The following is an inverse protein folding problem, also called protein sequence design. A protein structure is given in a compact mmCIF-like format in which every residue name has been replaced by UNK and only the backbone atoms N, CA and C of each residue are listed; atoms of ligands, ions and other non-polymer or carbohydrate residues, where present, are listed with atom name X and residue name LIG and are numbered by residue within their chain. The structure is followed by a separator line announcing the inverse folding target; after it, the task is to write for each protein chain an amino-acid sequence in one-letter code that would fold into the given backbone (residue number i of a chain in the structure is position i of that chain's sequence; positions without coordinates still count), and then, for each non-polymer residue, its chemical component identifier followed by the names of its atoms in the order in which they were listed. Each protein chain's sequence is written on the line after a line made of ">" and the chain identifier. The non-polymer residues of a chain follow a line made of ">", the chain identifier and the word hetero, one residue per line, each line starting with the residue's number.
data_IF_223718532831
#
_entry.id   IF_223718532831
#
_cell.length_a   1.000
_cell.length_b   1.000
_cell.length_c   1.000
_cell.angle_alpha   90.00
_cell.angle_beta   90.00
_cell.angle_gamma   90.00
#
_symmetry.space_group_name_H-M   'P 1'
#
loop_
_entity.id
_entity.type
_entity.pdbx_description
1 polymer ?
#
# COMPACT_ATOMS: atom_id res chain seq x y z
N UNK A 1 30.66 6.05 -1.46
CA UNK A 1 29.42 5.80 -1.66
C UNK A 1 29.49 4.32 -1.42
N UNK A 2 28.68 4.21 -0.28
CA UNK A 2 28.70 2.62 0.23
C UNK A 2 27.49 1.84 -0.36
N UNK A 3 27.73 0.85 -0.34
CA UNK A 3 26.39 -0.08 -1.21
C UNK A 3 25.69 0.27 -0.46
N UNK A 4 24.11 0.37 -0.23
CA UNK A 4 23.09 -0.04 0.28
C UNK A 4 22.53 -1.64 -0.32
N UNK A 5 22.70 -2.04 0.38
CA UNK A 5 21.67 -3.62 0.41
C UNK A 5 20.47 -3.30 0.48
N UNK A 6 19.39 -3.84 -0.64
CA UNK A 6 17.87 -3.62 -0.74
C UNK A 6 17.36 -4.86 -0.74
N UNK A 7 16.14 -5.12 -0.41
CA UNK A 7 15.14 -6.39 -0.59
C UNK A 7 14.45 -6.10 -1.31
N UNK A 8 13.74 -6.34 -2.74
CA UNK A 8 12.60 -5.91 -3.24
C UNK A 8 11.70 -6.91 -2.76
N UNK A 9 10.35 -6.39 -2.67
CA UNK A 9 9.09 -7.51 -2.60
C UNK A 9 8.85 -8.18 -3.82
N UNK A 10 8.70 -9.44 -4.10
CA UNK A 10 8.58 -10.16 -4.66
C UNK A 10 7.06 -10.77 -4.57
N UNK A 11 6.33 -10.26 -5.72
CA UNK A 11 5.02 -10.45 -6.13
C UNK A 11 5.04 -11.86 -6.94
N UNK A 12 3.90 -13.12 -6.84
CA UNK A 12 3.96 -13.69 -7.17
C UNK A 12 1.91 -13.92 -7.36
N UNK A 13 1.77 -14.30 -8.63
CA UNK A 13 0.81 -14.63 -9.09
C UNK A 13 0.19 -16.36 -9.58
N UNK A 14 -1.09 -16.32 -9.26
CA UNK A 14 -1.46 -17.86 -9.50
C UNK A 14 -1.20 -17.88 -11.07
N UNK A 15 -0.87 -18.85 -12.11
CA UNK A 15 -1.08 -18.92 -13.25
C UNK A 15 0.04 -18.52 -13.48
N UNK A 16 0.66 -17.40 -12.79
CA UNK A 16 1.74 -16.76 -13.31
C UNK A 16 3.49 -17.61 -12.87
N UNK A 17 3.32 -18.86 -13.00
CA UNK A 17 4.30 -19.44 -12.32
C UNK A 17 5.73 -19.44 -13.14
N UNK A 18 6.68 -18.63 -12.80
CA UNK A 18 8.15 -18.18 -13.14
C UNK A 18 7.87 -16.75 -13.36
N UNK A 19 7.02 -16.31 -13.13
CA UNK A 19 7.30 -14.72 -13.77
C UNK A 19 6.90 -13.85 -12.74
N UNK A 20 7.17 -13.50 -11.71
CA UNK A 20 7.85 -13.24 -10.47
C UNK A 20 7.88 -11.65 -10.54
N UNK A 21 6.98 -10.79 -9.85
CA UNK A 21 7.38 -9.12 -10.71
C UNK A 21 8.47 -8.86 -8.92
N UNK A 22 9.30 -7.82 -9.49
CA UNK A 22 10.30 -7.36 -8.43
C UNK A 22 9.87 -6.25 -8.26
N UNK A 23 9.50 -5.48 -7.20
CA UNK A 23 9.44 -3.97 -6.82
C UNK A 23 9.83 -3.80 -5.43
N UNK A 24 9.65 -2.25 -4.72
CA UNK A 24 9.89 -1.89 -3.50
C UNK A 24 8.67 -1.29 -2.83
N UNK A 25 7.44 -0.95 -3.59
CA UNK A 25 6.16 -0.60 -2.60
C UNK A 25 4.91 -0.65 -3.16
N UNK A 26 4.52 -1.36 -3.44
CA UNK A 26 3.45 -1.85 -3.18
C UNK A 26 1.50 -1.15 -2.57
N UNK A 27 0.33 -1.92 -3.09
CA UNK A 27 -0.77 -1.20 -2.49
C UNK A 27 -1.96 -1.56 -3.37
N UNK A 28 -2.95 -1.95 -2.47
CA UNK A 28 -4.23 -1.94 -3.01
C UNK A 28 -5.13 -0.63 -2.42
N UNK A 29 -6.45 -0.54 -3.19
CA UNK A 29 -7.26 0.28 -2.39
C UNK A 29 -7.36 1.66 -2.87
N UNK A 30 -7.42 2.64 -1.82
CA UNK A 30 -7.26 3.94 -1.94
C UNK A 30 -6.14 4.60 -2.73
N UNK A 31 -4.89 3.36 -2.54
CA UNK A 31 -3.61 3.73 -3.18
C UNK A 31 -3.52 3.48 -4.76
N UNK A 32 -4.09 2.33 -5.46
CA UNK A 32 -4.76 1.83 -6.47
C UNK A 32 -5.59 2.77 -7.52
N UNK A 33 -6.56 3.56 -6.90
CA UNK A 33 -7.36 4.43 -7.41
C UNK A 33 -6.34 5.85 -7.83
N UNK A 34 -5.65 6.19 -6.58
CA UNK A 34 -5.05 7.20 -6.45
C UNK A 34 -3.94 7.41 -8.00
N UNK A 35 -3.27 6.09 -8.20
CA UNK A 35 -2.18 5.75 -9.16
C UNK A 35 -2.94 5.87 -11.05
N UNK A 36 -4.31 5.12 -10.47
CA UNK A 36 -5.64 5.10 -11.69
C UNK A 36 -6.01 6.66 -11.95
N UNK A 37 -5.79 7.61 -11.01
CA UNK A 37 -6.39 8.57 -11.44
C UNK A 37 -5.06 9.46 -12.05
N UNK A 38 -3.66 9.28 -11.61
CA UNK A 38 -2.51 10.15 -11.71
C UNK A 38 -2.03 9.33 -13.27
N UNK A 39 -2.47 8.37 -13.98
CA UNK A 39 -2.02 7.72 -15.40
C UNK A 39 -3.01 8.43 -16.05
N UNK A 40 -3.96 9.27 -15.83
CA UNK A 40 -4.86 9.96 -16.58
C UNK A 40 -4.37 11.07 -17.28
N UNK A 41 -4.23 10.95 -18.95
CA UNK A 41 -3.06 11.39 -20.23
C UNK A 41 -3.63 12.72 -19.88
N UNK A 42 -4.44 13.94 -18.93
CA UNK A 42 -4.64 15.39 -18.66
C UNK A 42 -3.28 15.32 -17.38
N UNK A 43 -2.94 14.60 -16.71
CA UNK A 43 -2.35 14.81 -15.71
C UNK A 43 -0.59 14.45 -15.50
N UNK A 44 -0.34 13.79 -16.49
CA UNK A 44 1.02 13.73 -16.80
C UNK A 44 1.39 14.21 -17.39
N UNK A 45 1.19 15.29 -18.40
CA UNK A 45 1.59 15.73 -19.58
C UNK A 45 2.58 17.41 -19.00
N UNK A 46 2.53 17.83 -18.16
CA UNK A 46 3.04 19.37 -17.65
C UNK A 46 3.77 18.95 -16.06
N UNK A 47 3.56 18.16 -15.48
CA UNK A 47 4.14 18.31 -14.08
C UNK A 47 5.42 17.32 -14.30
N UNK A 48 6.61 18.05 -13.01
CA UNK A 48 7.85 17.24 -12.71
C UNK A 48 7.20 16.14 -12.38
N UNK A 49 8.06 14.88 -12.00
CA UNK A 49 7.62 13.50 -11.68
C UNK A 49 7.13 13.79 -9.98
N UNK A 50 7.84 14.14 -8.98
CA UNK A 50 7.72 14.29 -7.80
C UNK A 50 6.47 15.19 -7.44
N UNK A 51 5.88 16.84 -8.28
CA UNK A 51 5.14 17.20 -8.49
C UNK A 51 3.86 16.44 -8.85
N UNK A 52 4.35 15.54 -9.76
CA UNK A 52 2.68 14.86 -9.85
C UNK A 52 2.25 13.98 -8.76
N UNK A 53 2.92 12.99 -8.01
CA UNK A 53 2.40 12.56 -7.05
C UNK A 53 2.08 12.87 -5.90
N UNK A 54 2.62 14.30 -5.16
CA UNK A 54 2.06 15.13 -4.38
C UNK A 54 0.92 15.65 -4.92
N UNK A 55 0.31 15.97 -6.05
CA UNK A 55 -0.51 16.68 -6.67
C UNK A 55 -1.71 15.99 -7.09
N UNK A 56 -1.47 14.26 -7.22
CA UNK A 56 -2.42 13.26 -7.06
C UNK A 56 -2.82 12.62 -5.93
N UNK A 57 -1.69 12.57 -4.85
CA UNK A 57 -2.22 12.42 -3.60
C UNK A 57 -3.15 13.76 -2.97
N UNK A 58 -3.04 14.77 -3.38
CA UNK A 58 -3.77 15.88 -2.90
C UNK A 58 -5.09 16.10 -3.57
N UNK A 59 -5.24 15.62 -5.27
CA UNK A 59 -6.21 15.36 -5.76
C UNK A 59 -7.65 14.45 -5.21
N UNK A 60 -6.65 13.46 -5.18
CA UNK A 60 -7.58 11.97 -4.26
C UNK A 60 -7.46 12.30 -2.66
N UNK A 61 -7.10 13.36 -1.93
CA UNK A 61 -7.70 13.68 -0.87
C UNK A 61 -9.02 14.89 -1.18
N UNK A 62 -9.28 15.32 -2.12
CA UNK A 62 -9.76 16.67 -2.53
C UNK A 62 -11.03 15.80 -2.67
N UNK A 63 -11.21 14.71 -3.67
CA UNK A 63 -12.28 13.61 -3.92
C UNK A 63 -12.69 12.56 -2.72
N UNK A 64 -12.58 12.97 -1.53
CA UNK A 64 -13.08 12.76 -0.07
C UNK A 64 -13.75 13.83 0.48
N UNK A 65 -13.56 15.00 -0.21
CA UNK A 65 -14.89 15.93 0.36
C UNK A 65 -16.17 15.97 -0.43
N UNK A 66 -16.11 15.27 -1.56
CA UNK A 66 -17.32 15.15 -1.92
C UNK A 66 -18.09 14.03 -1.69
N UNK A 67 -19.07 14.18 -0.83
CA UNK A 67 -19.71 13.44 -0.56
C UNK A 67 -20.85 11.80 -0.90
N UNK A 68 -20.66 12.08 -2.52
CA UNK A 68 -21.42 11.05 -2.91
C UNK A 68 -19.60 9.94 -3.56
N UNK A 69 -18.78 10.64 -3.69
CA UNK A 69 -16.99 10.31 -4.11
C UNK A 69 -16.82 9.36 -2.75
N UNK A 70 -16.91 10.17 -1.60
CA UNK A 70 -16.28 9.94 -0.17
C UNK A 70 -17.19 8.57 0.08
N UNK A 71 -18.28 8.18 -0.26
CA UNK A 71 -18.83 7.36 0.10
C UNK A 71 -18.40 5.75 -0.30
N UNK A 72 -18.30 5.94 -2.14
CA UNK A 72 -17.47 4.92 -2.58
C UNK A 72 -16.28 5.00 -2.30
N UNK A 73 -15.41 5.53 -2.26
CA UNK A 73 -13.76 5.68 -1.45
C UNK A 73 -13.66 4.55 -0.04
N UNK A 74 -14.67 5.36 0.85
CA UNK A 74 -14.75 4.92 1.71
C UNK A 74 -15.10 3.03 2.35
N UNK A 75 -16.13 2.76 1.07
CA UNK A 75 -16.05 1.06 0.53
C UNK A 75 -15.43 0.00 0.82
N UNK A 76 -13.78 0.68 0.27
CA UNK A 76 -13.15 -0.16 -0.32
C UNK A 76 -13.27 -1.30 -0.91
N UNK A 77 -12.02 -1.70 -1.17
CA UNK A 77 -12.01 -2.80 -2.05
C UNK A 77 -12.30 -4.34 -0.78
N UNK A 78 -12.81 -5.54 -1.09
CA UNK A 78 -13.12 -6.55 -1.46
C UNK A 78 -11.87 -7.49 -1.58
N UNK A 79 -11.21 -8.22 0.18
CA UNK A 79 -10.02 -8.80 -0.16
C UNK A 79 -9.52 -9.89 0.89
N UNK A 80 -9.63 -11.13 0.80
CA UNK A 80 -8.99 -11.18 2.26
C UNK A 80 -7.71 -11.58 2.08
N UNK A 81 -7.28 -11.31 3.55
CA UNK A 81 -5.35 -11.23 4.06
C UNK A 81 -5.16 -12.25 4.56
N UNK A 82 -3.91 -12.73 4.40
CA UNK A 82 -3.80 -13.37 5.97
C UNK A 82 -1.66 -13.05 5.28
N UNK A 83 -1.69 -12.13 6.68
CA UNK A 83 -0.36 -12.37 7.11
C UNK A 83 0.16 -13.19 7.98
N UNK A 84 1.65 -13.35 7.50
CA UNK A 84 2.62 -14.51 7.80
C UNK A 84 1.49 -15.85 8.56
N UNK A 85 1.00 -16.18 7.93
CA UNK A 85 -0.26 -17.44 8.11
C UNK A 85 -1.39 -17.49 8.75
N UNK A 86 -1.80 -16.23 9.48
CA UNK A 86 -2.73 -15.33 10.15
C UNK A 86 -3.61 -14.65 9.23
N UNK A 87 -4.20 -15.46 9.38
CA UNK A 87 -5.61 -14.48 8.88
C UNK A 87 -6.71 -13.32 9.26
N UNK A 88 -6.63 -12.04 8.28
CA UNK A 88 -7.12 -11.25 9.20
C UNK A 88 -8.64 -11.43 9.24
N UNK A 89 -9.15 -10.17 10.22
CA UNK A 89 -11.03 -10.29 10.41
C UNK A 89 -11.27 -8.94 8.99
N UNK A 90 -10.58 -8.56 8.35
CA UNK A 90 -11.37 -7.62 7.30
C UNK A 90 -11.78 -7.82 6.05
N UNK A 91 -12.81 -8.00 5.89
CA UNK A 91 -13.30 -8.36 4.75
C UNK A 91 -13.04 -7.24 3.67
N UNK A 92 -13.28 -6.32 3.54
CA UNK A 92 -12.35 -4.98 2.94
C UNK A 92 -11.98 -4.24 3.53
N UNK A 93 -10.98 -4.03 2.78
CA UNK A 93 -10.04 -2.59 3.41
C UNK A 93 -9.46 -1.28 2.16
N UNK A 94 -10.09 -0.62 3.16
CA UNK A 94 -9.97 0.97 2.17
C UNK A 94 -8.71 1.38 1.88
N UNK A 95 -7.58 0.80 2.13
CA UNK A 95 -5.72 0.33 1.91
C UNK A 95 -5.03 -0.42 2.50
N UNK A 96 -4.56 -1.15 1.26
CA UNK A 96 -3.13 -1.32 1.72
C UNK A 96 -1.95 -1.03 1.14
N UNK A 97 -0.65 -1.01 2.18
CA UNK A 97 0.48 -0.45 1.78
C UNK A 97 1.52 -1.31 2.15
N UNK A 98 2.47 -2.19 1.59
CA UNK A 98 3.55 -2.37 1.91
C UNK A 98 5.01 -1.80 0.89
N UNK A 99 5.58 -2.28 2.16
CA UNK A 99 7.12 -1.71 1.37
C UNK A 99 8.41 -2.53 1.92
N UNK A 100 9.17 -2.66 1.05
CA UNK A 100 11.05 -3.22 1.89
C UNK A 100 11.74 -1.82 1.61
N UNK A 101 11.28 -0.79 1.35
CA UNK A 101 12.42 0.48 1.67
C UNK A 101 12.11 0.37 3.16
N UNK A 102 13.44 0.74 3.57
CA UNK A 102 13.86 1.86 4.92
C UNK A 102 13.56 3.13 4.82
N UNK A 103 13.03 3.60 3.72
CA UNK A 103 12.87 5.25 4.05
C UNK A 103 11.80 5.61 2.42
N UNK A 104 10.87 6.07 2.93
CA UNK A 104 10.15 7.00 1.85
C UNK A 104 10.54 8.18 1.18
N UNK A 105 10.43 8.72 -0.08
CA UNK A 105 10.50 9.89 -0.32
C UNK A 105 10.53 11.02 0.41
N UNK A 106 10.70 12.48 0.76
CA UNK A 106 10.44 13.16 2.03
C UNK A 106 10.50 12.53 2.90
N UNK A 107 10.74 12.18 3.56
CA UNK A 107 10.70 11.75 4.81
C UNK A 107 9.18 11.36 5.72
N UNK A 108 8.44 10.75 4.74
CA UNK A 108 7.33 10.57 5.03
C UNK A 108 7.51 9.05 4.89
N UNK A 109 6.90 8.01 6.31
CA UNK A 109 6.54 7.04 7.23
C UNK A 109 5.38 7.22 7.81
N UNK A 110 4.61 6.31 6.93
CA UNK A 110 3.04 6.11 7.39
C UNK A 110 2.84 4.64 7.79
N UNK A 111 3.99 4.03 8.01
CA UNK A 111 3.91 2.86 8.92
C UNK A 111 4.91 3.02 10.79
N UNK A 112 4.21 2.28 11.57
CA UNK A 112 4.19 2.29 12.79
C UNK A 112 5.44 1.36 13.65
N UNK A 113 6.44 1.09 12.11
CA UNK A 113 7.80 0.38 12.68
C UNK A 113 8.68 1.26 12.34
N UNK A 114 9.79 1.58 12.80
CA UNK A 114 10.98 2.78 13.23
C UNK A 114 11.67 2.36 11.63
N UNK A 115 11.71 3.85 10.78
CA UNK A 115 12.63 3.46 9.34
C UNK A 115 13.85 2.87 9.32
N UNK A 116 14.30 2.09 8.59
CA UNK A 116 15.08 1.37 8.64
C UNK A 116 15.46 -0.13 9.60
N UNK A 117 14.27 -0.97 10.11
CA UNK A 117 14.41 -1.64 10.99
C UNK A 117 13.65 -2.95 10.46
N UNK A 118 13.84 -3.33 8.83
CA UNK A 118 13.13 -3.94 8.36
C UNK A 118 13.36 -5.77 8.59
N UNK A 119 14.80 -5.86 9.34
CA UNK A 119 14.91 -7.08 9.26
C UNK A 119 14.68 -7.94 8.06
N UNK A 120 14.59 -9.50 8.47
CA UNK A 120 14.24 -10.03 6.86
C UNK A 120 12.93 -10.13 6.41
N UNK A 121 12.42 -8.77 7.00
CA UNK A 121 10.51 -8.94 6.40
C UNK A 121 10.79 -7.77 5.54
N UNK A 122 9.11 -7.09 5.44
CA UNK A 122 9.02 -6.11 4.77
C UNK A 122 7.86 -5.25 5.65
N UNK A 123 7.19 -4.39 5.74
CA UNK A 123 6.48 -3.12 6.34
C UNK A 123 5.20 -3.25 5.46
N UNK A 124 4.36 -3.46 6.52
CA UNK A 124 2.95 -2.95 6.01
C UNK A 124 2.12 -1.86 6.95
N UNK A 125 1.00 -1.29 6.24
CA UNK A 125 0.03 -0.84 7.11
C UNK A 125 -1.26 -0.91 6.04
N UNK A 126 -1.89 -1.51 6.73
CA UNK A 126 -3.74 -2.26 6.69
C UNK A 126 -4.43 -0.87 6.95
N UNK A 127 -5.67 -0.85 6.82
CA UNK A 127 -6.80 0.43 6.93
C UNK A 127 -7.90 -0.61 6.68
N UNK A 128 -8.85 -1.15 7.37
CA UNK A 128 -10.33 -1.37 6.97
C UNK A 128 -11.12 -0.26 6.06
N UNK A 129 -12.11 -0.76 5.56
CA UNK A 129 -13.24 -0.03 4.82
C UNK A 129 -13.75 0.48 5.98
N UNK A 130 -13.92 2.25 5.38
CA UNK A 130 -15.04 2.77 6.20
C UNK A 130 -14.81 3.47 7.82
N UNK A 131 -12.83 3.39 7.69
CA UNK A 131 -12.48 3.77 8.91
C UNK A 131 -12.94 5.31 9.94
N UNK A 132 -12.87 5.04 11.00
CA UNK A 132 -13.28 6.41 11.99
C UNK A 132 -11.94 7.09 11.79
N UNK A 133 -12.12 8.45 12.20
CA UNK A 133 -11.40 9.43 12.19
C UNK A 133 -10.29 9.41 11.10
N UNK A 134 -10.56 8.97 9.36
CA UNK A 134 -9.86 8.85 8.54
C UNK A 134 -8.92 9.93 8.58
N UNK A 135 -9.27 11.55 8.44
CA UNK A 135 -8.89 12.48 7.76
C UNK A 135 -7.59 12.48 9.25
N UNK A 136 -7.74 12.87 10.23
CA UNK A 136 -7.15 12.87 11.30
C UNK A 136 -6.21 12.09 11.62
N UNK A 137 -6.50 10.47 11.08
CA UNK A 137 -5.20 9.05 10.78
C UNK A 137 -4.26 9.71 9.67
N UNK A 138 -4.95 9.99 8.54
CA UNK A 138 -3.52 10.86 7.52
C UNK A 138 -3.17 11.75 7.91
N UNK A 139 -3.53 12.79 9.13
CA UNK A 139 -2.45 13.77 9.35
C UNK A 139 -1.67 13.34 9.76
N UNK A 140 -1.50 12.10 10.80
CA UNK A 140 -1.05 11.87 11.61
C UNK A 140 0.13 10.73 11.01
N UNK A 141 -0.35 10.25 10.01
CA UNK A 141 0.57 9.03 9.40
C UNK A 141 1.41 9.97 8.16
N UNK A 142 0.95 10.88 7.80
CA UNK A 142 1.86 11.86 7.10
C UNK A 142 3.17 12.74 7.85
N UNK A 143 2.92 12.07 8.77
CA UNK A 143 4.14 13.13 9.68
C UNK A 143 4.63 12.06 10.83
N UNK A 144 4.35 10.58 10.29
CA UNK A 144 5.44 9.55 10.94
C UNK A 144 4.80 9.42 12.05
N UNK A 145 4.04 9.56 12.50
CA UNK A 145 2.96 9.32 14.14
C UNK A 145 1.99 8.61 13.58
N UNK A 146 2.24 7.26 14.86
CA UNK A 146 0.54 6.56 15.19
C UNK A 146 0.01 6.69 16.55
N UNK A 147 -0.63 7.69 16.89
CA UNK A 147 -1.05 7.96 18.21
C UNK A 147 -1.94 6.58 18.57
N UNK A 148 -2.05 6.67 20.06
CA UNK A 148 -2.17 5.65 21.23
C UNK A 148 -3.80 5.13 20.40
N UNK A 149 -4.65 6.06 19.97
CA UNK A 149 -6.26 5.77 19.97
C UNK A 149 -5.99 5.05 18.19
N UNK A 150 -5.23 5.27 17.44
CA UNK A 150 -5.22 4.56 16.19
C UNK A 150 -4.53 2.94 15.96
N UNK A 151 -3.37 2.76 17.16
CA UNK A 151 -2.62 1.22 17.76
C UNK A 151 -3.89 0.52 18.42
N UNK A 152 -4.82 0.93 19.19
CA UNK A 152 -5.92 0.75 19.73
C UNK A 152 -7.09 0.41 19.01
N UNK A 153 -7.25 0.93 17.64
CA UNK A 153 -7.93 0.95 17.02
C UNK A 153 -8.22 -0.64 16.04
N UNK A 154 -8.97 -1.50 16.23
CA UNK A 154 -9.05 -2.83 15.53
C UNK A 154 -9.17 -2.29 14.11
N UNK A 155 -9.38 -0.73 13.54
CA UNK A 155 -9.42 -0.36 11.70
C UNK A 155 -8.11 -0.04 11.33
N UNK A 156 -7.18 -0.19 12.02
CA UNK A 156 -5.23 0.26 11.82
C UNK A 156 -4.73 -0.58 11.95
N UNK A 157 -3.80 -0.99 11.73
CA UNK A 157 -2.61 -2.20 11.66
C UNK A 157 -1.53 -2.17 10.92
N UNK A 158 -0.55 -1.92 11.31
CA UNK A 158 0.74 -1.62 10.76
C UNK A 158 1.82 -2.76 11.40
N UNK A 159 2.93 -3.13 11.06
CA UNK A 159 3.72 -4.01 11.36
C UNK A 159 4.51 -4.89 10.14
N UNK A 160 5.66 -5.52 10.89
CA UNK A 160 6.52 -6.32 9.61
C UNK A 160 5.22 -7.86 9.10
N UNK A 161 6.04 -7.82 8.00
CA UNK A 161 5.67 -9.07 7.40
C UNK A 161 6.94 -9.71 6.63
N UNK A 162 6.79 -11.16 6.79
CA UNK A 162 7.33 -11.81 5.94
C UNK A 162 6.92 -12.56 4.71
N UNK A 163 5.47 -12.39 5.21
CA UNK A 163 4.43 -12.79 3.56
C UNK A 163 3.13 -12.22 3.88
N UNK A 164 2.69 -11.61 2.65
CA UNK A 164 0.77 -11.25 2.24
C UNK A 164 0.95 -11.94 1.48
N UNK A 165 -0.40 -12.95 2.08
CA UNK A 165 -1.34 -13.46 1.09
C UNK A 165 -2.91 -12.73 0.63
N UNK A 166 -2.82 -12.24 -0.59
CA UNK A 166 -4.24 -11.47 -0.95
C UNK A 166 -5.41 -12.63 -1.85
N UNK A 167 -6.65 -12.74 -1.17
CA UNK A 167 -7.11 -13.04 -2.45
C UNK A 167 -8.26 -11.93 -2.73
N UNK A 168 -8.28 -11.63 -4.05
CA UNK A 168 -8.70 -10.35 -4.80
C UNK A 168 -9.42 -10.47 -6.23
N UNK A 169 -10.51 -9.95 -6.30
CA UNK A 169 -10.51 -9.64 -7.83
C UNK A 169 -10.44 -8.02 -8.48
N UNK A 170 -9.20 -6.98 -7.82
CA UNK A 170 -8.68 -5.96 -7.87
C UNK A 170 -7.71 -6.26 -8.22
N UNK A 171 -7.01 -4.94 -9.08
CA UNK A 171 -5.46 -4.90 -9.13
C UNK A 171 -4.94 -4.59 -8.06
N UNK A 172 -3.60 -5.33 -7.89
CA UNK A 172 -2.50 -4.74 -7.03
C UNK A 172 -1.74 -3.42 -7.88
N UNK A 173 -1.11 -2.61 -7.20
CA UNK A 173 0.20 -1.55 -7.39
C UNK A 173 1.07 -2.29 -7.36
N UNK A 174 2.12 -2.05 -8.24
CA UNK A 174 3.58 -2.45 -7.86
C UNK A 174 4.36 -0.97 -8.71
N UNK A 175 5.33 -0.18 -7.04
CA UNK A 175 5.89 0.77 -7.78
C UNK A 175 5.45 1.40 -8.74
N UNK A 176 3.72 1.73 -9.01
CA UNK A 176 3.03 2.65 -10.02
C UNK A 176 2.73 1.56 -11.09
N UNK A 177 2.96 0.72 -11.16
CA UNK A 177 2.18 -0.45 -12.21
C UNK A 177 1.41 -1.56 -12.32
N UNK A 178 0.18 -1.44 -12.73
CA UNK A 178 -0.72 -2.20 -12.54
C UNK A 178 -0.70 -3.68 -12.31
N UNK A 179 -0.98 -4.28 -11.70
CA UNK A 179 -0.82 -6.13 -11.76
C UNK A 179 -1.94 -6.62 -11.21
N UNK A 180 -2.93 -7.48 -12.36
CA UNK A 180 -3.74 -8.29 -12.34
C UNK A 180 -3.39 -9.40 -11.36
N UNK A 181 -4.45 -9.89 -10.34
CA UNK A 181 -4.37 -11.22 -9.16
C UNK A 181 -4.34 -12.55 -10.74
N UNK A 182 -3.82 -13.57 -10.15
CA UNK A 182 -3.77 -14.75 -10.71
C UNK A 182 -5.16 -15.13 -10.74
N UNK A 183 -5.62 -15.98 -12.36
CA UNK A 183 -6.37 -16.80 -12.15
C UNK A 183 -7.68 -17.27 -11.19
N UNK A 184 -6.66 -17.21 -9.45
CA UNK A 184 -7.74 -17.93 -9.19
C UNK A 184 -7.99 -16.42 -8.11
N UNK A 185 -7.99 -15.11 -8.84
CA UNK A 185 -7.98 -13.90 -7.48
C UNK A 185 -6.50 -14.03 -6.66
N UNK A 186 -5.32 -15.25 -6.28
CA UNK A 186 -4.34 -14.84 -5.43
C UNK A 186 -3.45 -14.31 -6.12
N UNK A 187 -2.79 -13.22 -4.65
CA UNK A 187 -1.22 -12.88 -4.85
C UNK A 187 -0.44 -12.88 -3.56
N UNK A 188 0.29 -13.47 -3.97
CA UNK A 188 1.31 -13.47 -3.03
C UNK A 188 2.58 -12.40 -2.99
N UNK A 189 3.12 -12.05 -1.65
CA UNK A 189 3.76 -10.83 -1.43
C UNK A 189 4.91 -11.54 -0.23
N UNK A 190 6.16 -11.34 -0.81
CA UNK A 190 7.49 -12.07 -0.11
C UNK A 190 8.22 -11.07 0.25
N UNK A 191 9.47 -11.14 0.99
CA UNK A 191 10.17 -10.09 0.66
C UNK A 191 11.53 -10.92 -0.06
N UNK A 192 12.23 -10.36 -0.90
CA UNK A 192 13.27 -10.79 -1.67
C UNK A 192 14.68 -11.09 -1.15
N UNK A 193 15.65 -11.88 -1.72
CA UNK A 193 16.73 -12.01 -1.81
C UNK A 193 17.40 -10.16 -1.71
N UNK A 194 18.21 -10.50 -0.82
CA UNK A 194 19.09 -9.08 -0.96
C UNK A 194 19.52 -8.70 -1.97
N UNK A 195 19.95 -7.77 -2.55
CA UNK A 195 20.08 -6.89 -4.30
C UNK A 195 21.23 -6.21 -3.73
N UNK A 196 22.16 -5.84 -4.67
CA UNK A 196 23.65 -5.06 -4.15
C UNK A 196 23.05 -3.86 -5.34
#
# INVERSE_FOLDING_TARGET
>A
AGLTWRRPLVVQRAGHEGQDVLGFFGGIGAFARGIDIAHHPGILRNIAHDAAVALTLMLSLTQLFSPFQRKRWLEGVPCSLVCDGSADSFQRHFLLLCTSLQRLPHGTWPFWTEPGSLGDGFTYLDVAARPKRLLTAIWHLLRGRAPAWMRRSPQYRSGMAESLHLTMRHAFVLDGEILEPGTDGCLTITAGPQIS
#
